data_IF_372687017496
#
_entry.id   IF_372687017496
#
_cell.length_a   1.000
_cell.length_b   1.000
_cell.length_c   1.000
_cell.angle_alpha   90.00
_cell.angle_beta   90.00
_cell.angle_gamma   90.00
#
_symmetry.space_group_name_H-M   'P 1'
#
loop_
_entity.id
_entity.type
_entity.pdbx_description
1 polymer ?
#
# COMPACT_ATOMS: atom_id res chain seq x y z
N UNK A 1 -10.99 12.54 -12.84
CA UNK A 1 -9.44 12.14 -12.09
C UNK A 1 -9.17 10.47 -12.06
N UNK A 2 -7.86 9.90 -12.73
CA UNK A 2 -7.16 8.47 -12.19
C UNK A 2 -7.49 8.51 -10.59
N UNK A 3 -8.39 7.41 -10.64
CA UNK A 3 -8.04 7.19 -9.20
C UNK A 3 -6.82 6.26 -8.77
N UNK A 4 -6.00 6.13 -9.25
CA UNK A 4 -4.90 5.35 -9.38
C UNK A 4 -3.24 6.34 -9.74
N UNK A 5 -2.05 6.17 -9.46
CA UNK A 5 -1.18 6.79 -9.94
C UNK A 5 -1.17 5.65 -11.50
N UNK A 6 -1.11 7.51 -12.91
CA UNK A 6 -0.71 6.91 -14.09
C UNK A 6 0.47 6.49 -14.24
N UNK A 7 0.77 5.64 -15.42
CA UNK A 7 2.08 5.56 -16.14
C UNK A 7 2.89 6.41 -16.15
N UNK A 8 2.82 7.55 -16.12
CA UNK A 8 3.52 9.03 -16.18
C UNK A 8 4.16 9.15 -14.51
N UNK A 9 3.24 8.87 -13.62
CA UNK A 9 3.69 9.01 -11.95
C UNK A 9 4.20 7.77 -11.73
N UNK A 10 4.06 6.14 -12.36
CA UNK A 10 4.64 5.36 -11.54
C UNK A 10 6.21 4.80 -12.28
N UNK A 11 6.91 3.96 -11.39
CA UNK A 11 8.01 4.43 -11.89
C UNK A 11 8.09 3.29 -13.12
N UNK A 12 9.47 2.83 -13.71
CA UNK A 12 9.16 1.85 -15.13
C UNK A 12 9.52 0.54 -14.78
N UNK A 13 9.49 0.32 -13.43
CA UNK A 13 9.69 -1.01 -13.13
C UNK A 13 8.49 -1.46 -12.43
N UNK A 14 6.99 -0.92 -12.27
CA UNK A 14 6.30 -1.01 -11.91
C UNK A 14 5.07 -0.92 -12.70
N UNK A 15 4.26 -1.93 -12.70
CA UNK A 15 2.83 -2.24 -13.48
C UNK A 15 1.62 -2.74 -12.22
N UNK A 16 0.65 -2.45 -11.95
CA UNK A 16 -0.62 -2.85 -11.12
C UNK A 16 -0.83 -4.02 -11.69
N UNK A 17 -0.94 -5.25 -10.19
CA UNK A 17 -0.85 -6.58 -11.22
C UNK A 17 -2.32 -6.96 -11.35
N UNK A 18 -3.21 -7.20 -12.38
CA UNK A 18 -4.34 -7.46 -12.11
C UNK A 18 -5.23 -8.06 -11.06
N UNK A 19 -4.89 -8.88 -10.40
CA UNK A 19 -5.61 -9.03 -8.77
C UNK A 19 -5.68 -7.85 -8.15
N UNK A 20 -4.98 -6.60 -8.15
CA UNK A 20 -5.66 -5.20 -7.31
C UNK A 20 -6.15 -4.98 -8.33
N UNK A 21 -6.25 -4.47 -9.77
CA UNK A 21 -7.05 -3.56 -10.34
C UNK A 21 -8.66 -4.68 -10.14
N UNK A 22 -9.01 -5.46 -10.63
CA UNK A 22 -10.28 -6.12 -9.77
C UNK A 22 -10.56 -6.11 -8.30
N UNK A 23 -10.01 -5.52 -7.83
CA UNK A 23 -10.35 -5.12 -6.44
C UNK A 23 -10.67 -3.87 -6.27
N UNK A 24 -10.48 -2.78 -7.04
CA UNK A 24 -10.37 -1.03 -7.21
C UNK A 24 -11.86 -1.43 -7.65
N UNK A 25 -11.70 -2.39 -8.93
CA UNK A 25 -12.57 -2.17 -9.93
C UNK A 25 -14.21 -2.71 -9.93
N UNK A 26 -13.75 -3.52 -8.29
CA UNK A 26 -15.00 -4.01 -7.63
C UNK A 26 -15.95 -3.13 -6.24
N UNK A 27 -14.58 -1.91 -6.27
CA UNK A 27 -15.11 -1.11 -5.04
C UNK A 27 -14.87 -1.43 -3.44
N UNK A 28 -13.91 -2.35 -3.61
CA UNK A 28 -13.78 -2.73 -2.54
C UNK A 28 -11.95 -2.34 -1.84
N UNK A 29 -12.71 -1.31 -1.25
CA UNK A 29 -11.43 -0.14 -0.81
C UNK A 29 -12.01 0.31 0.48
N UNK A 30 -12.75 -0.03 1.42
CA UNK A 30 -12.80 0.39 2.31
C UNK A 30 -12.52 -1.23 3.26
N UNK A 31 -12.33 -1.42 4.15
CA UNK A 31 -12.16 -2.55 5.21
C UNK A 31 -11.14 -2.52 6.16
N UNK A 32 -11.78 -1.55 7.36
CA UNK A 32 -11.29 -0.96 8.81
C UNK A 32 -10.51 -2.30 9.22
N UNK A 33 -9.13 -1.68 9.18
CA UNK A 33 -8.64 -0.63 10.19
C UNK A 33 -7.77 -0.41 8.25
N UNK A 34 -7.76 -1.00 7.19
CA UNK A 34 -7.18 -0.57 6.70
C UNK A 34 -7.94 -0.17 5.25
N UNK A 35 -7.19 1.03 4.35
CA UNK A 35 -8.06 1.37 3.61
C UNK A 35 -6.81 1.53 2.37
N UNK A 36 -7.78 0.88 1.05
CA UNK A 36 -6.74 1.59 -0.14
C UNK A 36 -6.66 2.89 -0.53
N UNK A 37 -5.67 3.64 -1.04
CA UNK A 37 -5.82 5.07 -1.38
C UNK A 37 -5.70 5.29 -2.71
N UNK A 38 -6.67 6.13 -2.72
CA UNK A 38 -7.71 6.41 -4.18
C UNK A 38 -6.93 8.22 -4.35
N UNK A 39 -6.92 8.49 -5.67
CA UNK A 39 -6.81 9.94 -5.95
C UNK A 39 -5.68 10.70 -5.13
N UNK A 40 -6.12 12.19 -4.80
CA UNK A 40 -4.45 12.84 -4.19
C UNK A 40 -4.26 11.99 -2.75
N UNK A 41 -4.75 11.09 -2.06
CA UNK A 41 -4.12 10.90 -1.01
C UNK A 41 -3.59 9.63 -1.42
N UNK A 42 -3.16 9.18 -2.15
CA UNK A 42 -2.77 7.90 -2.42
C UNK A 42 -1.06 8.61 -3.45
N UNK A 43 -1.29 10.03 -4.46
CA UNK A 43 -0.31 11.22 -4.49
C UNK A 43 0.31 11.82 -3.36
N UNK A 44 -0.04 11.97 -2.56
CA UNK A 44 0.39 12.77 -1.30
C UNK A 44 1.30 12.26 -0.33
N UNK A 45 0.97 10.65 -0.43
CA UNK A 45 1.71 9.71 0.19
C UNK A 45 2.70 9.13 -0.97
N UNK A 46 2.88 8.77 -1.60
CA UNK A 46 3.54 8.62 -2.48
C UNK A 46 4.71 9.34 -2.45
N UNK A 47 4.69 10.30 -2.68
CA UNK A 47 5.86 11.45 -2.93
C UNK A 47 6.45 12.06 -1.14
N UNK A 48 5.14 11.71 -0.22
CA UNK A 48 5.84 11.62 1.11
C UNK A 48 7.30 10.39 1.49
N UNK A 49 6.37 9.31 0.75
CA UNK A 49 7.05 7.70 0.89
C UNK A 49 8.70 8.05 0.44
N UNK A 50 8.65 8.65 -0.79
CA UNK A 50 9.81 8.59 -1.84
C UNK A 50 11.06 9.97 -0.83
N UNK A 51 10.18 10.89 -0.30
CA UNK A 51 10.71 12.01 0.48
C UNK A 51 11.86 11.00 1.58
N UNK A 52 10.89 10.44 2.40
CA UNK A 52 11.39 9.89 3.71
C UNK A 52 12.66 8.58 3.35
N UNK A 53 12.54 7.87 2.48
CA UNK A 53 12.95 6.88 2.36
C UNK A 53 13.58 7.05 1.03
N UNK A 54 14.22 7.11 0.87
CA UNK A 54 15.32 7.80 -0.86
C UNK A 54 15.87 6.96 -1.27
N UNK A 55 16.49 5.65 -0.78
CA UNK A 55 17.90 4.47 -0.66
C UNK A 55 15.99 3.85 -1.03
N UNK A 56 15.12 3.72 -1.29
CA UNK A 56 13.65 2.03 -1.44
C UNK A 56 13.06 2.88 -2.58
N UNK A 57 12.40 1.84 -3.22
CA UNK A 57 11.90 2.19 -4.34
C UNK A 57 10.67 1.48 -3.96
N UNK A 58 9.59 2.27 -3.06
CA UNK A 58 8.54 2.09 -3.19
C UNK A 58 7.00 2.64 -3.56
N UNK A 59 6.08 1.89 -4.01
CA UNK A 59 4.87 2.01 -4.60
C UNK A 59 3.56 1.99 -3.51
N UNK A 60 3.31 2.59 -3.00
CA UNK A 60 2.31 2.81 -1.65
C UNK A 60 1.05 2.32 -2.30
N UNK A 61 -0.18 1.64 -1.44
CA UNK A 61 -1.87 1.54 -1.86
C UNK A 61 -2.23 1.60 -1.14
N UNK A 62 -2.20 1.20 0.00
CA UNK A 62 -3.07 1.16 1.47
C UNK A 62 -2.53 1.37 2.64
N UNK A 63 -3.45 2.48 3.63
CA UNK A 63 -2.70 2.81 4.99
C UNK A 63 -3.92 2.05 5.74
N UNK A 64 -3.09 1.48 6.74
CA UNK A 64 -3.97 1.87 8.20
C UNK A 64 -4.48 3.11 8.76
N UNK A 65 -5.26 2.93 9.39
CA UNK A 65 -5.84 4.12 9.93
C UNK A 65 -5.95 4.40 11.42
N UNK A 66 -5.74 3.09 11.96
CA UNK A 66 -5.41 3.43 13.29
C UNK A 66 -4.11 3.28 13.89
N UNK A 67 -2.65 3.26 13.04
CA UNK A 67 -1.61 3.68 12.93
C UNK A 67 -1.11 4.31 11.59
N UNK A 68 0.56 4.77 11.26
CA UNK A 68 1.29 4.86 10.17
C UNK A 68 1.67 3.67 9.70
N UNK A 69 0.93 2.82 9.11
CA UNK A 69 1.55 1.39 8.80
C UNK A 69 0.80 1.63 7.15
N UNK A 70 2.16 1.05 6.35
CA UNK A 70 1.24 1.02 4.94
C UNK A 70 1.46 0.66 3.95
N UNK A 71 0.66 -0.14 3.28
CA UNK A 71 1.29 -1.35 2.45
C UNK A 71 1.56 -1.10 0.88
N UNK A 72 3.04 -1.52 0.85
CA UNK A 72 3.78 -1.05 -0.73
C UNK A 72 4.19 -2.27 -1.28
N UNK A 73 4.46 -2.09 -2.84
CA UNK A 73 5.24 -3.05 -3.49
C UNK A 73 6.70 -2.13 -3.58
N UNK A 74 7.52 -3.32 -3.39
CA UNK A 74 9.07 -2.86 -3.56
C UNK A 74 9.53 -3.17 -4.75
N UNK A 75 10.42 -2.38 -5.25
CA UNK A 75 11.51 -3.06 -6.47
C UNK A 75 12.40 -3.92 -5.89
N UNK A 76 12.28 -5.17 -6.74
CA UNK A 76 13.37 -6.38 -6.81
C UNK A 76 12.72 -7.26 -5.40
N UNK A 77 12.00 -7.27 -5.31
CA UNK A 77 10.90 -8.17 -4.19
C UNK A 77 9.75 -8.99 -5.14
N UNK A 78 9.66 -8.97 -6.10
CA UNK A 78 9.13 -9.81 -7.41
C UNK A 78 7.69 -9.71 -6.46
N UNK A 79 6.82 -8.92 -6.51
CA UNK A 79 5.78 -8.66 -6.58
C UNK A 79 4.65 -8.70 -4.77
N UNK A 80 5.95 -8.99 -4.13
CA UNK A 80 5.24 -9.14 -2.69
C UNK A 80 5.19 -7.62 -1.82
N UNK A 81 4.77 -7.58 -1.16
CA UNK A 81 4.16 -6.41 -0.14
C UNK A 81 4.98 -6.50 0.82
N UNK A 82 4.93 -4.84 1.08
CA UNK A 82 5.55 -4.94 2.24
C UNK A 82 4.83 -4.05 3.15
N UNK A 83 5.12 -4.32 4.64
CA UNK A 83 4.59 -3.24 5.61
C UNK A 83 5.07 -2.41 6.00
N UNK A 84 5.49 -1.27 6.27
CA UNK A 84 6.39 -0.19 6.35
C UNK A 84 5.61 0.84 7.33
N UNK A 85 6.24 1.09 8.50
CA UNK A 85 5.30 1.92 9.55
C UNK A 85 5.83 3.50 9.04
N UNK A 86 5.08 4.10 8.39
CA UNK A 86 5.58 5.69 7.41
C UNK A 86 5.81 6.16 9.35
N UNK A 87 6.93 7.36 8.76
CA UNK A 87 7.60 8.61 9.73
C UNK A 87 8.58 7.42 10.59
N UNK A 88 8.78 6.12 10.27
CA UNK A 88 9.90 5.75 10.98
C UNK A 88 11.22 6.14 10.59
N UNK A 89 12.26 6.20 11.12
CA UNK A 89 13.74 6.21 10.39
C UNK A 89 13.87 5.33 9.64
N UNK A 90 14.46 5.67 8.55
CA UNK A 90 14.54 4.75 7.56
C UNK A 90 16.07 3.76 7.51
N UNK A 91 15.32 2.80 7.66
CA UNK A 91 16.19 1.16 7.75
C UNK A 91 15.31 0.63 9.19
N UNK A 92 14.45 1.28 9.52
CA UNK A 92 13.50 0.98 10.67
C UNK A 92 12.04 0.82 10.99
N UNK A 93 11.16 1.35 9.62
CA UNK A 93 10.25 1.39 9.13
C UNK A 93 9.83 -0.18 8.36
N UNK A 94 10.28 -1.31 8.73
CA UNK A 94 9.62 -2.47 7.97
C UNK A 94 8.73 -3.40 9.04
N UNK A 95 7.80 -3.78 9.04
CA UNK A 95 7.12 -4.38 10.18
C UNK A 95 6.96 -5.72 9.61
N UNK A 96 6.54 -6.14 8.11
CA UNK A 96 5.74 -7.53 7.90
C UNK A 96 5.68 -7.67 6.51
N UNK A 97 5.98 -8.79 5.98
CA UNK A 97 6.00 -8.80 4.30
C UNK A 97 4.68 -9.71 3.81
N UNK A 98 4.08 -9.71 2.77
CA UNK A 98 3.49 -10.79 2.24
C UNK A 98 3.40 -11.25 0.75
N UNK A 99 3.88 -12.94 0.36
CA UNK A 99 4.21 -13.03 -0.76
C UNK A 99 3.80 -12.71 -1.87
N UNK A 100 2.44 -12.08 -2.06
CA UNK A 100 1.69 -11.33 -2.73
C UNK A 100 0.20 -10.30 -2.34
N UNK A 101 -0.55 -10.19 -3.18
CA UNK A 101 -1.52 -9.05 -3.05
C UNK A 101 -2.33 -9.57 -1.99
N UNK A 102 -2.94 -11.01 -2.55
CA UNK A 102 -3.65 -12.21 -1.82
C UNK A 102 -3.79 -11.91 -0.63
N UNK A 103 -2.28 -12.50 -0.40
CA UNK A 103 -2.19 -12.75 0.91
C UNK A 103 -2.27 -11.99 2.06
N UNK A 104 -2.05 -10.40 1.46
CA UNK A 104 -2.06 -8.69 2.50
C UNK A 104 -3.60 -9.25 1.80
N UNK A 105 -4.05 -9.25 1.02
CA UNK A 105 -5.40 -8.59 1.46
C UNK A 105 -6.38 -9.89 2.19
N UNK A 106 -6.05 -11.13 2.21
CA UNK A 106 -6.80 -11.99 3.55
C UNK A 106 -6.24 -11.40 4.57
N UNK A 107 -5.03 -11.10 5.35
CA UNK A 107 -4.92 -10.56 6.17
C UNK A 107 -5.07 -9.03 6.70
N UNK A 108 -5.49 -8.42 6.09
CA UNK A 108 -6.30 -6.82 6.09
C UNK A 108 -7.69 -7.55 6.35
N UNK A 109 -8.61 -8.18 5.28
CA UNK A 109 -9.57 -8.76 6.11
C UNK A 109 -9.88 -9.53 7.21
N UNK A 110 -8.85 -10.47 7.51
CA UNK A 110 -9.01 -11.29 8.97
C UNK A 110 -8.83 -9.59 9.99
N UNK A 111 -8.21 -8.48 9.89
CA UNK A 111 -7.68 -7.46 10.84
C UNK A 111 -9.59 -6.85 10.69
N UNK A 112 -10.06 -6.79 9.70
CA UNK A 112 -11.10 -6.11 9.79
C UNK A 112 -12.36 -6.84 10.59
N UNK A 113 -12.43 -8.46 10.57
CA UNK A 113 -12.85 -9.34 11.42
C UNK A 113 -12.94 -8.79 12.58
N UNK A 114 -11.42 -8.88 13.13
CA UNK A 114 -10.77 -8.70 14.30
C UNK A 114 -10.62 -7.34 14.78
N UNK A 115 -11.41 -6.34 14.10
CA UNK A 115 -11.20 -4.55 14.54
C UNK A 115 -12.89 -4.47 15.08
N UNK A 116 -12.19 -4.54 16.44
CA UNK A 116 -13.73 -4.08 17.43
C UNK A 116 -14.98 -2.98 17.46
N UNK A 117 -13.93 -1.49 16.42
CA UNK A 117 -14.52 -0.27 15.71
C UNK A 117 -13.98 0.41 17.14
N UNK A 118 -13.74 1.62 17.26
CA UNK A 118 -13.82 3.00 18.30
C UNK A 118 -14.89 3.95 17.84
#
# INVERSE_FOLDING_TARGET
>A
MEKLLTDKELPAWFSYPDSFKRIIDQGLLYFDPWVIMEDEWLRTRYEGIKKRYPSRELVPFARREDNDDVACWEKNKNGKIVIIHDFASEGYENVKEFNNFWDWLRSALEATIEYGGE
#
